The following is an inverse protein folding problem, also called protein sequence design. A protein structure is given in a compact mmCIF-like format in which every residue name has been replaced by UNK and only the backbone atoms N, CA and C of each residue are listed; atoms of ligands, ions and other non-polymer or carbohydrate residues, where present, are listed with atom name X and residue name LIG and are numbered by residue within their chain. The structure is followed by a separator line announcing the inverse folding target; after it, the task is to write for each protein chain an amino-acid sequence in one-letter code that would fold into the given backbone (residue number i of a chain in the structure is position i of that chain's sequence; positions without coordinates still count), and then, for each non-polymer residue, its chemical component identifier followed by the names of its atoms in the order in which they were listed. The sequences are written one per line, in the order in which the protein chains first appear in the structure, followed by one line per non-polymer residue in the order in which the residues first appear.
data_IF_906084917801
#
_entry.id   IF_906084917801
#
_cell.length_a   1.000
_cell.length_b   1.000
_cell.length_c   1.000
_cell.angle_alpha   90.00
_cell.angle_beta   90.00
_cell.angle_gamma   90.00
#
_symmetry.space_group_name_H-M   'P 1'
#
loop_
_entity.id
_entity.type
_entity.pdbx_description
1 polymer ?
#
# COMPACT_ATOMS: atom_id res chain seq x y z
N UNK A 1 0.44 19.78 -16.58
CA UNK A 1 -1.12 19.15 -15.75
C UNK A 1 -0.95 16.96 -16.01
N UNK A 2 -0.55 16.68 -15.27
CA UNK A 2 -0.06 15.10 -15.58
C UNK A 2 -1.95 14.20 -15.27
N UNK A 3 -2.03 14.10 -15.69
CA UNK A 3 -3.79 13.72 -15.81
C UNK A 3 -3.49 12.31 -14.55
N UNK A 4 -4.24 12.06 -13.82
CA UNK A 4 -4.35 11.02 -12.62
C UNK A 4 -5.34 10.27 -13.14
N UNK A 5 -4.57 9.00 -14.06
CA UNK A 5 -5.33 7.96 -15.00
C UNK A 5 -6.35 6.98 -13.48
N UNK A 6 -7.42 7.26 -13.22
CA UNK A 6 -7.66 6.30 -12.27
C UNK A 6 -7.64 4.68 -13.07
N UNK A 7 -6.61 4.16 -12.41
CA UNK A 7 -5.97 2.71 -12.79
C UNK A 7 -6.80 1.82 -11.66
N UNK A 8 -7.68 0.98 -12.50
CA UNK A 8 -8.67 -0.10 -11.69
C UNK A 8 -8.23 -1.01 -9.97
N UNK A 9 -6.60 -0.79 -10.43
CA UNK A 9 -6.00 -1.44 -9.11
C UNK A 9 -6.10 -0.87 -7.70
N UNK A 10 -6.82 -0.14 -7.52
CA UNK A 10 -6.63 0.66 -5.93
C UNK A 10 -6.80 -0.41 -5.28
N UNK A 11 -5.19 -0.58 -4.16
CA UNK A 11 -5.09 -0.97 -2.88
C UNK A 11 -5.66 -0.58 -1.91
N UNK A 12 -6.77 -1.62 -0.91
CA UNK A 12 -7.36 -1.44 -0.27
C UNK A 12 -6.00 -1.72 1.12
N UNK A 13 -5.47 -0.55 2.37
CA UNK A 13 -5.14 -0.58 3.44
C UNK A 13 -6.03 -0.33 4.42
N UNK A 14 -5.64 -1.17 5.58
CA UNK A 14 -5.91 -0.80 7.13
C UNK A 14 -4.83 -1.29 7.56
N UNK A 15 -5.51 0.14 8.51
CA UNK A 15 -4.74 0.39 9.87
C UNK A 15 -4.74 -0.61 11.14
N UNK A 16 -3.60 -1.03 11.24
CA UNK A 16 -3.48 -2.45 12.55
C UNK A 16 -3.88 -1.58 13.98
N UNK A 17 -4.13 -0.44 14.36
CA UNK A 17 -4.55 -0.08 14.82
C UNK A 17 -5.36 0.66 15.32
N UNK A 18 -5.95 1.15 14.47
CA UNK A 18 -7.38 1.62 14.83
C UNK A 18 -8.64 1.11 13.75
N UNK A 19 -8.17 0.29 12.86
CA UNK A 19 -9.45 -0.52 11.70
C UNK A 19 -9.22 0.85 10.84
N UNK A 20 -8.66 1.98 10.31
CA UNK A 20 -8.92 2.61 9.28
C UNK A 20 -8.99 1.80 8.16
N UNK A 21 -9.67 2.10 7.16
CA UNK A 21 -9.74 1.55 5.92
C UNK A 21 -8.97 2.82 4.49
N UNK A 22 -7.84 2.91 4.23
CA UNK A 22 -7.73 3.71 3.00
C UNK A 22 -7.66 3.05 1.68
N UNK A 23 -7.75 3.76 0.50
CA UNK A 23 -7.29 3.42 -0.69
C UNK A 23 -6.49 3.63 -1.35
N UNK A 24 -5.46 3.03 -1.48
CA UNK A 24 -3.52 3.59 -2.18
C UNK A 24 -3.88 3.26 -3.77
N UNK A 25 -3.79 3.81 -4.73
CA UNK A 25 -3.79 3.35 -6.27
C UNK A 25 -2.51 2.58 -6.37
N UNK A 26 -2.30 1.61 -6.60
CA UNK A 26 -1.14 0.40 -6.73
C UNK A 26 -0.08 1.10 -7.51
N UNK A 27 -0.65 2.16 -8.70
CA UNK A 27 0.64 2.90 -9.09
C UNK A 27 1.54 3.50 -7.92
N UNK A 28 1.17 4.20 -7.46
CA UNK A 28 1.41 4.89 -5.97
C UNK A 28 2.11 3.97 -5.66
N UNK A 29 1.54 2.62 -5.07
CA UNK A 29 2.38 1.42 -3.99
C UNK A 29 3.62 0.86 -4.89
N UNK A 30 3.70 0.61 -6.37
CA UNK A 30 4.69 0.26 -6.73
C UNK A 30 5.45 1.12 -7.24
N UNK A 31 5.09 2.43 -7.21
CA UNK A 31 6.14 3.58 -7.26
C UNK A 31 7.08 4.09 -6.40
N UNK A 32 6.35 3.69 -5.02
CA UNK A 32 7.07 3.64 -3.80
C UNK A 32 7.80 2.18 -3.40
N UNK A 33 7.84 0.88 -3.83
CA UNK A 33 8.23 -0.37 -3.64
C UNK A 33 9.43 -0.02 -4.65
N UNK A 34 9.42 0.82 -5.82
CA UNK A 34 10.25 0.22 -6.57
C UNK A 34 11.77 1.25 -6.11
N UNK A 35 11.35 2.92 -5.33
CA UNK A 35 12.08 3.76 -4.49
C UNK A 35 12.29 3.43 -3.66
N UNK A 36 11.82 2.41 -2.52
CA UNK A 36 12.02 2.23 -1.69
C UNK A 36 13.41 1.10 -1.54
N UNK A 37 13.99 1.27 -1.35
CA UNK A 37 15.80 1.06 -1.20
C UNK A 37 15.80 -0.35 0.21
N UNK A 38 14.49 -0.60 0.63
CA UNK A 38 14.65 -1.61 2.06
C UNK A 38 14.13 -2.56 1.51
N UNK A 39 13.88 -3.45 1.86
CA UNK A 39 13.46 -5.04 1.83
C UNK A 39 12.45 -5.53 1.14
N UNK A 40 12.91 -5.67 -0.39
CA UNK A 40 11.46 -5.76 -1.51
C UNK A 40 10.54 -7.02 -0.78
N UNK A 41 11.10 -7.53 0.25
CA UNK A 41 10.02 -8.50 0.68
C UNK A 41 9.05 -7.92 1.72
N UNK A 42 8.94 -6.68 2.07
CA UNK A 42 8.10 -6.08 2.89
C UNK A 42 7.14 -5.09 1.74
N UNK A 43 5.67 -5.02 1.66
CA UNK A 43 5.08 -4.31 0.95
C UNK A 43 5.00 -2.55 1.59
N UNK A 44 5.39 -1.46 1.12
CA UNK A 44 5.19 -0.27 1.38
C UNK A 44 4.26 -0.02 2.32
N UNK A 45 5.03 0.89 4.04
CA UNK A 45 3.53 0.26 4.92
C UNK A 45 3.40 2.42 4.85
N UNK A 46 2.35 2.56 4.64
CA UNK A 46 1.60 3.67 5.08
C UNK A 46 1.32 4.21 6.65
N UNK A 47 1.54 5.51 6.70
CA UNK A 47 1.50 6.05 8.30
C UNK A 47 -0.76 6.14 8.03
N UNK A 48 -1.27 5.64 8.95
CA UNK A 48 -2.61 6.38 9.03
C UNK A 48 -2.56 7.41 9.86
N UNK A 49 -3.70 8.77 9.04
CA UNK A 49 -3.35 10.01 9.31
C UNK A 49 -4.14 10.43 10.62
N UNK A 50 -5.08 9.69 10.98
CA UNK A 50 -5.92 9.61 12.49
C UNK A 50 -4.85 9.28 13.70
N UNK A 51 -4.42 8.18 13.42
CA UNK A 51 -3.16 7.42 14.79
C UNK A 51 -2.04 7.71 14.70
N UNK A 52 -1.06 7.95 13.58
CA UNK A 52 0.06 7.48 13.24
C UNK A 52 0.14 6.18 13.02
N UNK A 53 -0.29 4.94 13.46
CA UNK A 53 -0.13 3.87 13.30
C UNK A 53 0.49 3.20 11.71
N UNK A 54 0.41 2.05 11.80
CA UNK A 54 1.24 1.40 10.44
C UNK A 54 -0.35 0.55 9.89
N UNK A 55 -0.28 1.15 8.49
CA UNK A 55 -1.38 0.66 7.41
C UNK A 55 -0.37 -0.46 6.47
N UNK A 56 -0.83 -1.56 6.58
CA UNK A 56 -0.75 -2.52 5.82
C UNK A 56 -2.15 -3.28 5.08
N UNK A 57 -1.32 -3.20 3.20
CA UNK A 57 -2.23 -4.13 2.13
C UNK A 57 -3.30 -4.72 2.88
N UNK A 58 -3.85 -5.09 2.62
CA UNK A 58 -4.82 -6.28 2.54
C UNK A 58 -4.89 -7.13 1.78
N UNK A 59 -4.58 -6.79 0.51
CA UNK A 59 -4.20 -7.48 -0.37
C UNK A 59 -3.22 -6.65 -1.35
N UNK A 60 -2.22 -7.19 -2.05
CA UNK A 60 -1.58 -6.36 -3.19
C UNK A 60 -0.18 -7.11 -3.79
N UNK A 61 -0.02 -7.40 -5.01
CA UNK A 61 0.64 -8.18 -5.49
C UNK A 61 1.50 -7.29 -6.12
N UNK A 62 2.90 -7.28 -5.21
CA UNK A 62 4.07 -6.43 -5.68
C UNK A 62 4.91 -6.73 -6.66
N UNK A 63 5.78 -5.79 -7.74
CA UNK A 63 6.23 -5.41 -8.31
C UNK A 63 7.54 -6.81 -8.80
N UNK A 64 7.70 -7.45 -7.64
CA UNK A 64 8.72 -8.37 -7.42
C UNK A 64 7.72 -9.90 -7.70
N UNK A 65 6.41 -9.62 -7.89
CA UNK A 65 5.35 -11.29 -8.27
C UNK A 65 5.37 -11.56 -6.28
N UNK A 66 5.32 -10.64 -5.54
CA UNK A 66 5.43 -10.98 -4.04
C UNK A 66 3.57 -10.27 -3.63
N UNK A 67 2.69 -11.79 -3.32
CA UNK A 67 1.33 -11.35 -3.10
C UNK A 67 1.59 -11.15 -1.30
N UNK A 68 1.29 -9.59 -1.06
CA UNK A 68 0.85 -9.68 0.38
C UNK A 68 -0.20 -9.41 0.71
N UNK A 69 -0.40 -10.46 1.93
CA UNK A 69 -1.74 -10.43 2.37
C UNK A 69 -1.84 -10.00 3.65
N UNK A 70 -2.68 -9.35 3.99
CA UNK A 70 -3.09 -9.24 5.66
C UNK A 70 -4.11 -9.66 5.99
N UNK A 71 -3.79 -10.45 6.83
CA UNK A 71 -4.86 -11.32 7.65
C UNK A 71 -5.47 -10.91 9.16
N UNK A 72 -6.19 -10.14 9.40
CA UNK A 72 -6.28 -9.90 11.23
C UNK A 72 -6.23 -11.19 11.99
#
# INVERSE_FOLDING_TARGET
MQELRKNEDDVLYICTECGEQELIPEEVVMHFDLLDQGDISEPPAFYCEKCSGIMKPKFYEGVHNITYTYEE
#
